data_IF_445947710244
#
_entry.id   IF_445947710244
#
_cell.length_a   1.000
_cell.length_b   1.000
_cell.length_c   1.000
_cell.angle_alpha   90.00
_cell.angle_beta   90.00
_cell.angle_gamma   90.00
#
_symmetry.space_group_name_H-M   'P 1'
#
loop_
_entity.id
_entity.type
_entity.pdbx_description
1 polymer ?
#
# COMPACT_ATOMS: atom_id res chain seq x y z
N UNK A 1 2.86 0.92 21.57
CA UNK A 1 1.58 0.52 20.80
C UNK A 1 2.00 1.44 19.48
N UNK A 2 2.49 0.76 18.66
CA UNK A 2 2.73 2.19 17.38
C UNK A 2 1.62 1.45 16.40
N UNK A 3 0.60 2.67 16.13
CA UNK A 3 -0.66 2.61 15.33
C UNK A 3 -0.38 2.25 13.50
N UNK A 4 0.38 1.14 13.30
CA UNK A 4 0.48 0.64 11.83
C UNK A 4 -1.11 1.23 11.58
N UNK A 5 -1.41 2.35 10.17
CA UNK A 5 -2.30 2.98 10.06
C UNK A 5 -2.82 2.37 8.72
N UNK A 6 -2.86 0.59 9.05
CA UNK A 6 -3.18 -0.29 7.98
C UNK A 6 -4.61 -0.61 8.49
N UNK A 7 -5.19 -0.34 9.36
CA UNK A 7 -6.76 -0.79 9.68
C UNK A 7 -7.63 0.47 10.18
N UNK A 8 -8.43 1.22 8.88
CA UNK A 8 -8.96 2.16 9.38
C UNK A 8 -10.12 2.17 9.99
N UNK A 9 -11.02 1.36 9.65
CA UNK A 9 -11.97 0.71 10.21
C UNK A 9 -11.94 -0.13 11.67
N UNK A 10 -10.65 -0.69 11.53
CA UNK A 10 -10.70 -1.01 13.04
C UNK A 10 -10.46 -0.10 14.51
N UNK A 11 -9.82 1.22 14.17
CA UNK A 11 -10.10 2.81 14.97
C UNK A 11 -11.53 2.75 15.37
N UNK A 12 -12.47 2.93 14.10
CA UNK A 12 -13.82 3.32 14.58
C UNK A 12 -14.20 1.92 15.38
N UNK A 13 -14.26 0.93 15.32
CA UNK A 13 -14.56 -0.42 16.23
C UNK A 13 -13.63 -0.18 17.43
N UNK A 14 -12.75 0.53 17.68
CA UNK A 14 -11.93 0.42 18.74
C UNK A 14 -12.78 1.77 19.89
N UNK A 15 -13.42 2.64 19.04
CA UNK A 15 -13.58 4.07 19.58
C UNK A 15 -15.00 4.02 19.98
N UNK A 16 -15.70 2.60 19.46
CA UNK A 16 -17.33 2.35 19.66
C UNK A 16 -16.87 1.19 20.95
N UNK A 17 -15.92 0.50 21.17
CA UNK A 17 -15.96 0.32 22.42
C UNK A 17 -15.91 1.00 23.83
N UNK A 18 -15.01 2.55 23.09
CA UNK A 18 -15.35 3.55 24.54
C UNK A 18 -16.49 4.30 24.44
N UNK A 19 -17.31 4.20 23.61
CA UNK A 19 -18.55 4.92 23.52
C UNK A 19 -19.85 3.62 23.72
N UNK A 20 -20.62 3.71 24.06
CA UNK A 20 -21.91 2.46 24.31
C UNK A 20 -22.44 2.37 23.50
N UNK A 21 -22.09 2.54 21.88
CA UNK A 21 -22.88 2.46 20.41
C UNK A 21 -22.90 1.26 19.73
N UNK A 22 -23.81 0.59 19.32
CA UNK A 22 -23.84 -0.35 19.08
C UNK A 22 -23.06 -0.70 17.16
N UNK A 23 -22.38 -1.83 16.92
CA UNK A 23 -21.79 -1.76 15.83
C UNK A 23 -21.85 -3.16 14.95
N UNK A 24 -22.18 -3.15 14.16
CA UNK A 24 -22.42 -4.67 12.95
C UNK A 24 -21.45 -4.49 11.99
N UNK A 25 -20.45 -5.38 11.73
CA UNK A 25 -20.08 -5.54 10.74
C UNK A 25 -20.27 -6.43 9.88
N UNK A 26 -20.34 -5.61 8.09
CA UNK A 26 -21.01 -6.64 7.22
C UNK A 26 -20.05 -6.79 6.62
N UNK A 27 -19.73 -8.05 6.04
CA UNK A 27 -18.38 -8.70 5.31
C UNK A 27 -19.22 -8.20 3.47
N UNK A 28 -18.15 -8.27 2.83
CA UNK A 28 -18.70 -8.43 1.44
C UNK A 28 -17.22 -8.90 0.81
N UNK A 29 -16.88 -8.62 -0.66
CA UNK A 29 -15.79 -9.05 -1.57
C UNK A 29 -14.77 -8.19 -1.73
N UNK A 30 -13.56 -8.70 -1.31
CA UNK A 30 -12.34 -7.87 -0.96
C UNK A 30 -10.91 -8.42 -2.35
N UNK A 31 -10.32 -7.35 -2.58
CA UNK A 31 -9.31 -7.61 -3.52
C UNK A 31 -8.17 -8.79 -2.69
N UNK A 32 -8.24 -9.22 -1.48
CA UNK A 32 -7.76 -10.07 -0.90
C UNK A 32 -7.73 -11.31 -1.21
N UNK A 33 -9.22 -11.39 -1.62
CA UNK A 33 -10.13 -12.60 -2.01
C UNK A 33 -10.02 -12.91 -3.88
N UNK A 34 -10.08 -11.87 -4.45
CA UNK A 34 -10.20 -11.94 -6.02
C UNK A 34 -8.86 -11.83 -6.14
N UNK A 35 -7.73 -11.52 -6.44
CA UNK A 35 -6.34 -11.90 -7.16
C UNK A 35 -6.22 -13.24 -7.15
N UNK A 36 -7.16 -14.58 -6.41
CA UNK A 36 -7.27 -15.88 -7.16
C UNK A 36 -7.57 -15.88 -8.68
N UNK A 37 -7.92 -14.99 -9.45
CA UNK A 37 -8.60 -14.53 -10.60
C UNK A 37 -6.90 -15.10 -11.39
N UNK A 38 -5.59 -14.68 -11.10
CA UNK A 38 -4.66 -14.83 -11.62
C UNK A 38 -3.98 -16.00 -11.50
N UNK A 39 -4.90 -17.03 -11.02
CA UNK A 39 -4.52 -18.51 -11.48
C UNK A 39 -3.25 -18.89 -10.70
N UNK A 40 -3.29 -18.08 -9.18
CA UNK A 40 -2.30 -18.07 -7.94
C UNK A 40 -2.71 -19.07 -7.33
N UNK A 41 -2.14 -19.49 -6.33
CA UNK A 41 -2.71 -20.33 -5.04
C UNK A 41 -2.49 -19.46 -4.07
N UNK A 42 -3.80 -18.97 -3.74
CA UNK A 42 -4.52 -18.22 -2.15
C UNK A 42 -3.38 -17.86 -1.30
N UNK A 43 -2.98 -19.73 -1.29
CA UNK A 43 -2.59 -20.44 0.12
C UNK A 43 -0.76 -19.77 -0.08
N UNK A 44 -0.05 -19.27 -1.06
CA UNK A 44 1.14 -19.64 -1.33
C UNK A 44 1.23 -17.93 -1.44
N UNK A 45 0.25 -16.96 -0.96
CA UNK A 45 0.23 -15.66 -0.65
C UNK A 45 0.72 -15.27 0.76
N UNK A 46 1.76 -14.99 0.83
CA UNK A 46 2.51 -14.41 2.24
C UNK A 46 2.26 -12.84 2.66
N UNK A 47 3.01 -11.85 3.24
CA UNK A 47 2.66 -11.10 3.84
C UNK A 47 2.13 -9.84 2.73
N UNK A 48 1.13 -9.14 3.13
CA UNK A 48 0.47 -7.96 1.83
C UNK A 48 1.47 -6.69 2.44
N UNK A 49 2.00 -5.74 1.45
CA UNK A 49 2.32 -4.74 1.46
C UNK A 49 2.03 -3.56 0.94
N UNK A 50 2.08 -1.93 1.08
CA UNK A 50 1.61 -1.73 0.38
C UNK A 50 2.73 -0.61 -0.53
N UNK A 51 2.71 0.12 -1.25
CA UNK A 51 3.94 0.88 -1.79
C UNK A 51 3.13 2.51 -2.54
N UNK A 52 3.83 3.12 -1.46
CA UNK A 52 3.34 4.88 -1.27
C UNK A 52 3.84 5.63 -2.37
N UNK A 53 3.45 6.62 -2.79
CA UNK A 53 3.85 7.53 -3.56
C UNK A 53 5.15 8.53 -2.95
N UNK A 54 6.47 8.25 -3.83
CA UNK A 54 7.36 8.75 -3.04
C UNK A 54 6.96 10.45 -3.64
N UNK A 55 7.76 11.19 -2.43
CA UNK A 55 7.71 12.94 -2.63
C UNK A 55 8.99 12.58 -2.78
N UNK A 56 9.63 14.20 -2.90
CA UNK A 56 10.95 14.60 -3.10
C UNK A 56 12.04 14.04 -1.51
N UNK A 57 11.01 14.45 -0.61
CA UNK A 57 11.79 14.29 0.63
C UNK A 57 11.25 12.98 1.94
N UNK A 58 10.41 12.17 1.10
CA UNK A 58 10.08 11.18 1.63
C UNK A 58 9.86 9.84 0.60
N UNK A 59 11.05 8.94 1.43
CA UNK A 59 10.86 7.93 0.45
C UNK A 59 11.07 6.68 0.84
N UNK A 60 10.07 5.90 1.54
CA UNK A 60 10.34 5.00 2.39
C UNK A 60 10.52 3.85 1.98
N UNK A 61 11.03 2.76 2.07
CA UNK A 61 11.65 1.11 1.33
C UNK A 61 11.16 0.45 2.13
N UNK A 62 10.72 0.43 3.50
CA UNK A 62 10.22 -0.99 4.30
C UNK A 62 9.22 -1.93 3.84
N UNK A 63 8.96 -1.88 2.56
CA UNK A 63 7.93 -2.98 1.64
C UNK A 63 9.32 -3.87 1.03
N UNK A 64 10.53 -3.26 0.78
CA UNK A 64 11.18 -4.01 0.58
C UNK A 64 11.62 -5.19 1.12
N UNK A 65 11.80 -4.97 2.51
CA UNK A 65 11.99 -6.35 3.03
C UNK A 65 10.95 -7.26 3.19
N UNK A 66 10.15 -7.15 3.47
CA UNK A 66 9.04 -7.29 3.11
C UNK A 66 8.84 -8.90 2.03
N UNK A 67 8.88 -7.84 1.11
CA UNK A 67 8.92 -8.40 -0.45
C UNK A 67 9.73 -9.47 -0.18
N UNK A 68 11.04 -9.21 -0.13
CA UNK A 68 12.16 -10.19 0.01
C UNK A 68 11.97 -11.48 1.02
N UNK A 69 11.47 -10.98 2.05
CA UNK A 69 11.27 -12.27 2.65
C UNK A 69 10.13 -13.25 2.37
N UNK A 70 9.10 -13.18 1.38
CA UNK A 70 8.08 -13.68 0.77
C UNK A 70 8.98 -14.33 -0.21
N UNK A 71 9.65 -13.65 -0.98
CA UNK A 71 10.54 -14.09 -1.89
C UNK A 71 11.32 -15.39 -1.84
N UNK A 72 12.20 -15.20 -0.15
CA UNK A 72 13.32 -16.46 -0.13
C UNK A 72 11.86 -16.91 0.50
N UNK A 73 11.24 -16.93 0.50
CA UNK A 73 10.23 -18.27 1.44
C UNK A 73 9.48 -18.78 -0.05
N UNK A 74 9.42 -18.66 -1.36
CA UNK A 74 9.05 -18.70 -1.71
C UNK A 74 7.12 -18.67 -2.00
N UNK A 75 7.15 -17.87 -1.42
CA UNK A 75 5.69 -17.14 -1.70
C UNK A 75 5.64 -15.78 -2.59
N UNK A 76 4.00 -15.64 -2.59
CA UNK A 76 3.46 -15.01 -3.56
C UNK A 76 3.75 -13.46 -2.88
N UNK A 77 3.53 -12.30 -3.68
CA UNK A 77 3.44 -10.83 -2.15
C UNK A 77 2.49 -9.62 -3.58
N UNK A 78 1.27 -9.69 -2.90
CA UNK A 78 0.02 -9.18 -2.73
C UNK A 78 1.03 -7.62 -2.91
N UNK A 79 1.07 -6.73 -3.57
CA UNK A 79 1.32 -5.14 -3.64
C UNK A 79 -0.06 -4.09 -3.93
N UNK A 80 -0.27 -3.42 -2.86
CA UNK A 80 -1.50 -2.33 -2.81
C UNK A 80 -0.67 -0.97 -3.22
N UNK A 81 -1.18 -0.64 -4.36
CA UNK A 81 -0.49 0.96 -4.85
C UNK A 81 -1.51 1.80 -4.12
N UNK A 82 -0.93 3.13 -4.04
CA UNK A 82 -1.29 4.09 -3.15
C UNK A 82 -2.29 4.92 -4.07
N UNK A 83 -3.52 5.30 -3.29
CA UNK A 83 -4.21 6.65 -3.75
C UNK A 83 -4.40 7.42 -2.92
N UNK A 84 -4.46 8.80 -3.48
CA UNK A 84 -4.50 9.95 -3.20
C UNK A 84 -5.68 10.86 -4.13
N UNK A 85 -6.96 10.46 -2.93
CA UNK A 85 -8.10 11.08 -3.07
C UNK A 85 -8.17 12.29 -2.78
N UNK A 86 -8.66 13.76 -2.87
CA UNK A 86 -9.13 15.06 -2.54
C UNK A 86 -7.73 14.93 -1.23
N UNK A 87 -7.18 15.27 -1.55
CA UNK A 87 -5.58 16.02 -0.82
C UNK A 87 -6.20 17.57 -1.34
N UNK A 88 -5.84 18.26 -0.08
CA UNK A 88 -6.23 20.18 -0.21
C UNK A 88 -4.67 20.22 -0.75
N UNK A 89 -4.58 21.00 -1.74
CA UNK A 89 -3.11 21.15 -2.20
C UNK A 89 -2.14 22.08 -1.44
N UNK A 90 -1.10 22.00 -1.19
CA UNK A 90 -0.61 23.06 0.24
C UNK A 90 -0.48 24.22 -0.57
N UNK A 91 -0.83 25.16 -1.37
CA UNK A 91 -1.20 26.02 -1.69
C UNK A 91 -2.72 26.59 -1.12
N UNK A 92 -3.52 25.44 -1.44
CA UNK A 92 -4.97 25.89 -1.44
C UNK A 92 -5.03 26.04 -0.03
N UNK A 93 -4.14 25.12 0.99
CA UNK A 93 -4.14 25.32 2.55
C UNK A 93 -3.63 26.61 2.96
N UNK A 94 -2.36 27.09 2.51
CA UNK A 94 -1.73 28.30 2.42
C UNK A 94 -2.90 29.47 2.32
N UNK A 95 -3.53 29.62 1.10
CA UNK A 95 -4.51 30.86 0.66
C UNK A 95 -6.39 30.28 1.07
N UNK A 96 -6.17 29.63 1.93
CA UNK A 96 -7.90 29.78 3.06
C UNK A 96 -8.67 28.82 2.08
N UNK A 97 -8.52 28.31 0.57
CA UNK A 97 -9.76 27.77 -0.79
C UNK A 97 -8.96 26.63 -0.54
N UNK A 98 -9.98 25.83 -0.36
CA UNK A 98 -9.87 24.05 -0.39
C UNK A 98 -10.37 23.86 -2.10
N UNK A 99 -9.44 24.20 -2.68
CA UNK A 99 -9.01 23.60 -4.17
C UNK A 99 -8.91 21.74 -3.95
N UNK A 100 -9.43 21.21 -4.27
CA UNK A 100 -9.23 19.34 -3.82
C UNK A 100 -8.79 19.18 -5.40
N UNK A 101 -7.60 18.30 -5.46
CA UNK A 101 -7.09 17.99 -6.19
C UNK A 101 -7.45 16.90 -7.32
N UNK A 102 -7.96 16.68 -8.67
CA UNK A 102 -8.81 15.47 -8.79
C UNK A 102 -7.85 14.07 -7.89
N UNK A 103 -8.72 12.70 -7.96
CA UNK A 103 -8.20 11.53 -7.55
C UNK A 103 -7.01 10.99 -8.08
N UNK A 104 -5.87 10.49 -7.81
CA UNK A 104 -4.59 10.38 -8.25
C UNK A 104 -4.33 8.85 -7.96
N UNK A 105 -4.53 7.34 -8.89
CA UNK A 105 -4.40 6.37 -8.47
C UNK A 105 -2.90 6.15 -9.11
N UNK A 106 -2.28 5.15 -8.32
CA UNK A 106 -0.67 5.07 -8.62
C UNK A 106 -0.99 3.83 -10.16
N UNK A 107 0.58 4.39 -11.02
CA UNK A 107 -0.32 3.12 -11.92
C UNK A 107 0.84 2.18 -11.91
N UNK A 108 0.71 1.26 -12.70
CA UNK A 108 1.48 0.13 -12.34
C UNK A 108 3.01 -0.04 -12.52
N UNK A 109 2.81 1.25 -13.79
CA UNK A 109 4.26 1.67 -14.32
C UNK A 109 5.33 2.97 -13.08
N UNK A 110 4.60 3.58 -12.78
CA UNK A 110 4.55 4.47 -11.39
C UNK A 110 5.53 3.30 -9.98
N UNK A 111 4.98 2.39 -9.49
CA UNK A 111 5.16 1.30 -8.47
C UNK A 111 6.08 0.67 -9.19
N UNK A 112 6.08 -0.17 -10.50
CA UNK A 112 7.65 -0.44 -10.57
C UNK A 112 8.79 0.52 -10.67
N UNK A 113 9.02 1.53 -11.47
CA UNK A 113 9.90 2.26 -10.98
C UNK A 113 10.33 2.82 -9.61
N UNK A 114 9.53 2.87 -8.88
CA UNK A 114 9.64 3.04 -7.43
C UNK A 114 10.61 1.66 -6.91
N UNK A 115 10.24 0.69 -7.47
CA UNK A 115 10.72 -0.91 -6.95
C UNK A 115 12.15 -1.04 -7.19
N UNK A 116 12.33 -0.67 -8.64
CA UNK A 116 13.36 -0.81 -9.26
C UNK A 116 14.18 0.37 -8.55
N UNK A 117 14.18 1.62 -8.32
CA UNK A 117 14.81 2.68 -7.55
C UNK A 117 15.03 2.32 -6.41
N UNK A 118 14.26 1.61 -5.14
CA UNK A 118 14.83 0.79 -4.14
C UNK A 118 15.97 -0.13 -4.05
N UNK A 119 15.34 -0.82 -5.07
CA UNK A 119 16.72 -2.17 -5.84
C UNK A 119 17.80 -1.70 -5.71
N UNK A 120 18.01 -0.13 -6.27
CA UNK A 120 19.13 0.27 -6.50
C UNK A 120 20.09 0.23 -5.57
N UNK A 121 19.08 1.17 -4.52
CA UNK A 121 19.39 1.27 -3.63
C UNK A 121 20.36 0.62 -2.20
N UNK A 122 19.33 -0.43 -2.33
CA UNK A 122 19.77 -1.93 -1.62
C UNK A 122 20.98 -2.68 -2.26
N UNK A 123 20.96 -2.78 -3.38
CA UNK A 123 22.15 -3.09 -4.13
C UNK A 123 22.78 -4.95 -3.82
N UNK A 124 21.83 -5.34 -2.89
CA UNK A 124 22.48 -6.69 -2.29
C UNK A 124 21.79 -7.92 -3.29
N UNK A 125 20.60 -7.64 -3.32
CA UNK A 125 19.62 -9.14 -3.37
C UNK A 125 19.18 -9.51 -5.08
N UNK A 126 18.87 -8.59 -6.08
CA UNK A 126 19.14 -8.83 -7.57
C UNK A 126 17.15 -9.08 -7.12
N UNK A 127 15.74 -8.87 -6.57
CA UNK A 127 15.14 -8.95 -6.39
C UNK A 127 14.19 -8.78 -7.85
N UNK A 128 14.59 -7.37 -8.04
CA UNK A 128 13.78 -6.91 -9.21
C UNK A 128 14.66 -6.55 -10.08
N UNK A 129 14.59 -7.36 -11.40
CA UNK A 129 15.54 -7.39 -12.30
C UNK A 129 14.45 -6.48 -13.78
N UNK A 130 14.94 -5.24 -14.89
CA UNK A 130 14.32 -5.28 -15.43
C UNK A 130 14.25 -6.80 -16.63
N UNK A 131 13.18 -7.30 -17.27
CA UNK A 131 13.23 -8.15 -18.04
C UNK A 131 14.55 -7.54 -19.31
N UNK A 132 15.58 -7.97 -19.46
CA UNK A 132 16.43 -7.88 -20.81
C UNK A 132 15.52 -8.46 -22.10
N UNK A 133 14.70 -7.38 -22.60
CA UNK A 133 14.28 -7.77 -23.97
C UNK A 133 15.56 -8.01 -25.15
#
# INVERSE_FOLDING_TARGET
MTLDAEQQHTLILLSEQRSSVDVKVVHNASVMNAIGVCGLQLYRYGETVSIPFFTDTWRPDSFYEKIKRNRTLGLHTLCLLDIRVKEPSLESLCRGKKVYEPPKFMTINTAVEQLLEVEQNHKESGIFTKAQN
#
